data_IF_573714025704
#
_entry.id   IF_573714025704
#
_cell.length_a   1.000
_cell.length_b   1.000
_cell.length_c   1.000
_cell.angle_alpha   90.00
_cell.angle_beta   90.00
_cell.angle_gamma   90.00
#
_symmetry.space_group_name_H-M   'P 1'
#
loop_
_entity.id
_entity.type
_entity.pdbx_description
1 polymer ?
#
# COMPACT_ATOMS: atom_id res chain seq x y z
N UNK A 1 1.92 -20.20 -2.07
CA UNK A 1 1.30 -19.96 -3.49
C UNK A 1 3.09 -19.26 -4.21
N UNK A 2 4.04 -20.08 -4.65
CA UNK A 2 5.21 -19.48 -5.72
C UNK A 2 5.36 -18.83 -6.93
N UNK A 3 5.58 -17.98 -6.91
CA UNK A 3 5.70 -17.56 -8.25
C UNK A 3 5.57 -17.94 -9.67
N UNK A 4 4.37 -18.55 -10.00
CA UNK A 4 4.28 -19.49 -11.18
C UNK A 4 3.70 -18.41 -12.29
N UNK A 5 4.70 -18.41 -13.06
CA UNK A 5 4.66 -16.84 -14.18
C UNK A 5 3.15 -17.42 -15.08
N UNK A 6 2.38 -18.46 -14.80
CA UNK A 6 0.70 -18.24 -15.52
C UNK A 6 -0.05 -17.91 -14.32
N UNK A 7 0.40 -17.71 -12.98
CA UNK A 7 -0.66 -17.15 -12.16
C UNK A 7 0.19 -15.01 -11.81
N UNK A 8 1.36 -14.44 -12.96
CA UNK A 8 1.78 -13.12 -12.61
C UNK A 8 1.57 -12.60 -14.12
N UNK A 9 1.09 -12.07 -13.54
CA UNK A 9 0.56 -10.63 -15.12
C UNK A 9 1.50 -9.20 -14.28
N UNK A 10 1.93 -8.64 -15.64
CA UNK A 10 2.90 -7.23 -15.50
C UNK A 10 1.99 -6.10 -16.00
N UNK A 11 1.38 -5.65 -15.28
CA UNK A 11 0.78 -4.61 -15.24
C UNK A 11 1.38 -3.26 -15.77
N UNK A 12 3.09 -3.07 -15.38
CA UNK A 12 3.28 -2.09 -15.86
C UNK A 12 4.98 -1.76 -15.26
N UNK A 13 5.86 -0.92 -15.96
CA UNK A 13 7.48 -0.89 -15.18
C UNK A 13 7.58 0.80 -15.28
N UNK A 14 7.58 0.99 -14.22
CA UNK A 14 8.54 2.06 -13.77
C UNK A 14 9.80 2.26 -13.94
N UNK A 15 9.91 3.29 -14.99
CA UNK A 15 11.59 3.42 -14.95
C UNK A 15 12.51 3.63 -14.02
N UNK A 16 13.66 3.36 -14.13
CA UNK A 16 14.78 3.45 -12.94
C UNK A 16 15.62 4.68 -13.36
N UNK A 17 16.59 5.79 -12.82
CA UNK A 17 16.82 5.49 -11.53
C UNK A 17 16.68 5.85 -10.35
N UNK A 18 15.24 6.62 -10.23
CA UNK A 18 14.67 7.22 -9.28
C UNK A 18 13.19 6.38 -9.27
N UNK A 19 13.19 6.63 -7.32
CA UNK A 19 11.77 6.16 -7.07
C UNK A 19 10.64 7.24 -7.55
N UNK A 20 9.48 6.70 -7.71
CA UNK A 20 8.46 7.58 -8.47
C UNK A 20 7.95 8.25 -7.19
N UNK A 21 7.67 9.79 -7.92
CA UNK A 21 7.40 10.55 -6.78
C UNK A 21 6.17 10.04 -6.79
N UNK A 22 5.54 10.57 -5.06
CA UNK A 22 3.84 10.36 -4.60
C UNK A 22 2.60 10.88 -6.11
N UNK A 23 3.09 11.80 -7.12
CA UNK A 23 2.40 12.09 -7.45
C UNK A 23 2.20 10.93 -8.91
N UNK A 24 3.35 11.05 -9.09
CA UNK A 24 3.86 10.10 -10.52
C UNK A 24 3.14 8.72 -10.18
N UNK A 25 3.46 8.01 -8.40
CA UNK A 25 2.36 6.61 -8.22
C UNK A 25 0.98 6.69 -8.52
N UNK A 26 0.33 7.57 -7.90
CA UNK A 26 -0.67 8.27 -8.30
C UNK A 26 -1.49 8.08 -9.78
N UNK A 27 -0.54 8.74 -10.79
CA UNK A 27 -1.06 8.54 -12.28
C UNK A 27 -0.45 7.36 -13.19
N UNK A 28 0.48 6.87 -12.59
CA UNK A 28 0.94 5.43 -13.11
C UNK A 28 -0.32 3.71 -12.46
N UNK A 29 -1.24 4.56 -11.09
CA UNK A 29 -1.83 3.69 -10.78
C UNK A 29 -3.66 3.33 -11.45
N UNK A 30 -3.77 4.88 -11.86
CA UNK A 30 -5.14 5.46 -11.95
C UNK A 30 -5.70 3.98 -13.30
N UNK A 31 -4.79 3.74 -14.81
CA UNK A 31 -5.14 3.24 -15.52
C UNK A 31 -5.84 1.33 -14.93
N UNK A 32 -4.79 0.91 -14.29
CA UNK A 32 -4.92 -0.02 -13.26
C UNK A 32 -6.32 0.34 -12.14
N UNK A 33 -6.30 0.84 -11.57
CA UNK A 33 -7.37 1.01 -11.06
C UNK A 33 -8.75 0.90 -12.05
N UNK A 34 -8.88 1.69 -12.74
CA UNK A 34 -9.78 2.21 -13.71
C UNK A 34 -10.39 0.71 -14.04
N UNK A 35 -9.17 0.29 -14.82
CA UNK A 35 -9.66 -1.32 -15.37
C UNK A 35 -10.25 -2.58 -14.45
N UNK A 36 -9.38 -2.35 -12.95
CA UNK A 36 -9.88 -3.28 -11.59
C UNK A 36 -11.14 -2.69 -11.48
N UNK A 37 -11.68 -1.51 -11.37
CA UNK A 37 -13.21 -0.80 -11.57
C UNK A 37 -14.20 -1.74 -12.43
N UNK A 38 -13.94 -1.55 -13.55
CA UNK A 38 -14.78 -1.97 -14.48
C UNK A 38 -14.66 -3.56 -14.74
N UNK A 39 -13.61 -4.54 -14.27
CA UNK A 39 -13.34 -5.91 -14.01
C UNK A 39 -14.01 -6.56 -12.81
N UNK A 40 -14.74 -5.31 -12.14
CA UNK A 40 -15.07 -5.67 -10.31
C UNK A 40 -16.91 -5.94 -11.02
N UNK A 41 -17.15 -5.39 -12.41
CA UNK A 41 -18.21 -5.89 -12.95
C UNK A 41 -18.31 -7.15 -13.53
N UNK A 42 -19.14 -8.25 -13.27
CA UNK A 42 -19.64 -9.45 -14.04
C UNK A 42 -18.89 -9.20 -14.89
N UNK A 43 -18.13 -10.04 -15.81
CA UNK A 43 -17.90 -10.08 -17.43
C UNK A 43 -17.64 -11.63 -17.75
N UNK A 44 -17.95 -11.63 -19.09
CA UNK A 44 -18.15 -13.18 -19.69
C UNK A 44 -16.82 -13.08 -20.21
N UNK A 45 -16.64 -14.11 -20.14
CA UNK A 45 -15.06 -14.49 -20.35
C UNK A 45 -14.91 -16.46 -21.06
N UNK A 46 -14.98 -16.46 -22.31
CA UNK A 46 -14.79 -17.71 -22.73
C UNK A 46 -13.71 -18.31 -22.85
N UNK A 47 -13.35 -19.42 -22.47
CA UNK A 47 -12.33 -20.21 -22.33
C UNK A 47 -12.23 -21.92 -23.25
N UNK A 48 -11.25 -22.37 -23.30
CA UNK A 48 -11.38 -23.88 -24.10
C UNK A 48 -12.44 -24.58 -24.00
N UNK A 49 -12.14 -24.94 -22.30
CA UNK A 49 -12.86 -25.70 -21.38
C UNK A 49 -14.11 -25.17 -21.06
N UNK A 50 -14.58 -23.69 -21.17
CA UNK A 50 -15.68 -23.54 -21.09
C UNK A 50 -16.27 -22.34 -22.20
N UNK A 51 -16.75 -22.97 -23.42
CA UNK A 51 -17.03 -22.27 -24.82
C UNK A 51 -18.24 -21.43 -24.84
N UNK A 52 -19.41 -21.85 -23.93
CA UNK A 52 -19.95 -20.67 -23.51
C UNK A 52 -19.98 -19.59 -22.98
N UNK A 53 -18.85 -19.81 -21.86
CA UNK A 53 -18.26 -18.81 -21.14
C UNK A 53 -18.72 -18.90 -19.42
N UNK A 54 -17.73 -18.46 -19.01
CA UNK A 54 -17.74 -18.17 -17.42
C UNK A 54 -17.45 -16.74 -17.31
N UNK A 55 -18.55 -16.45 -15.83
CA UNK A 55 -19.04 -15.45 -15.53
C UNK A 55 -17.47 -14.78 -14.42
N UNK A 56 -16.51 -13.93 -14.66
CA UNK A 56 -15.92 -13.53 -14.07
C UNK A 56 -15.59 -12.33 -13.46
N UNK A 57 -15.10 -11.88 -11.82
CA UNK A 57 -14.97 -10.73 -11.15
C UNK A 57 -13.39 -10.88 -11.07
N UNK A 58 -12.73 -9.54 -11.03
CA UNK A 58 -11.61 -9.17 -10.38
C UNK A 58 -12.00 -8.07 -9.41
N UNK A 59 -11.12 -8.32 -7.94
CA UNK A 59 -11.06 -7.78 -6.93
C UNK A 59 -9.51 -7.67 -6.52
N UNK A 60 -8.79 -6.49 -6.00
CA UNK A 60 -7.85 -6.12 -5.73
C UNK A 60 -8.03 -6.77 -4.20
N UNK A 61 -7.16 -8.06 -3.86
CA UNK A 61 -7.71 -8.33 -1.97
C UNK A 61 -6.25 -7.71 -1.84
N UNK A 62 -4.88 -7.56 -1.83
CA UNK A 62 -3.76 -7.28 -1.03
C UNK A 62 -2.44 -6.86 -1.97
N UNK A 63 -2.05 -6.01 -0.99
CA UNK A 63 -0.68 -4.98 -2.19
C UNK A 63 0.17 -5.88 -0.77
N UNK A 64 0.94 -6.16 -1.94
CA UNK A 64 2.28 -7.03 -1.13
C UNK A 64 3.53 -6.01 -1.80
N UNK A 65 4.10 -4.99 -0.93
CA UNK A 65 5.05 -3.99 -1.38
C UNK A 65 6.04 -4.22 0.22
N UNK A 66 7.48 -3.98 0.22
CA UNK A 66 8.48 -3.45 1.32
C UNK A 66 7.87 -2.04 1.80
N UNK A 67 7.91 -1.95 3.15
CA UNK A 67 7.04 -0.38 4.03
C UNK A 67 7.30 0.44 3.44
N UNK A 68 8.45 0.95 2.60
CA UNK A 68 8.55 2.33 1.98
C UNK A 68 7.32 2.66 0.87
N UNK A 69 7.83 1.57 0.06
CA UNK A 69 6.45 0.97 -1.17
C UNK A 69 5.03 1.07 -0.57
N UNK A 70 4.61 0.71 0.62
CA UNK A 70 3.68 0.15 0.89
C UNK A 70 3.15 1.94 1.41
N UNK A 71 3.92 2.94 1.88
CA UNK A 71 3.55 3.81 2.75
C UNK A 71 3.26 5.22 1.28
N UNK A 72 3.64 4.63 0.55
CA UNK A 72 3.80 5.57 -1.06
C UNK A 72 2.57 5.03 -1.84
N UNK A 73 2.13 3.82 -1.85
CA UNK A 73 0.90 3.53 -2.71
C UNK A 73 0.07 3.04 -1.95
N UNK A 74 -0.79 2.98 -0.57
CA UNK A 74 -1.61 3.13 0.35
C UNK A 74 -1.82 4.28 0.93
N UNK A 75 -0.76 5.30 0.71
CA UNK A 75 -1.27 6.52 0.88
C UNK A 75 -0.21 7.06 2.29
N UNK A 76 -0.18 7.11 2.65
CA UNK A 76 0.89 7.05 4.78
C UNK A 76 1.93 7.48 3.97
N UNK A 77 1.95 8.65 5.54
CA UNK A 77 3.57 9.37 5.68
C UNK A 77 4.30 8.44 5.64
N UNK A 78 5.73 8.50 5.80
CA UNK A 78 7.01 7.72 5.61
C UNK A 78 6.93 7.45 6.92
N UNK A 79 8.03 6.15 7.40
CA UNK A 79 8.20 5.82 8.71
C UNK A 79 9.02 6.74 9.51
N UNK A 80 9.94 8.17 9.08
CA UNK A 80 9.96 9.24 9.34
C UNK A 80 9.26 10.05 10.33
N UNK A 81 7.75 10.17 9.79
CA UNK A 81 6.86 10.72 9.68
C UNK A 81 6.31 11.16 11.26
N UNK A 82 5.45 12.31 11.10
CA UNK A 82 4.66 12.05 12.19
C UNK A 82 3.53 11.35 12.88
N UNK A 83 3.03 10.83 11.52
CA UNK A 83 2.10 9.47 11.52
C UNK A 83 2.39 8.71 10.75
N UNK A 84 3.76 7.92 11.84
CA UNK A 84 4.47 7.03 10.73
C UNK A 84 3.55 5.62 10.49
N UNK A 85 2.61 4.81 10.95
CA UNK A 85 2.51 3.84 10.88
C UNK A 85 1.12 3.60 10.34
N UNK A 86 0.66 2.57 9.44
CA UNK A 86 -0.04 2.43 8.52
C UNK A 86 -1.74 2.16 9.19
N UNK A 87 -0.71 0.93 10.18
CA UNK A 87 -1.85 0.19 11.00
C UNK A 87 -2.21 1.34 12.68
N UNK A 88 -1.91 1.84 12.85
CA UNK A 88 -2.43 2.67 14.25
C UNK A 88 -2.10 4.02 14.42
N UNK A 89 -3.17 4.21 15.41
CA UNK A 89 -3.28 5.90 15.18
C UNK A 89 -2.04 6.73 15.86
N UNK A 90 -0.94 5.68 16.59
CA UNK A 90 0.01 6.38 17.24
C UNK A 90 0.96 7.64 16.57
N UNK A 91 1.55 8.74 17.32
CA UNK A 91 2.30 9.38 16.88
C UNK A 91 3.59 9.40 16.99
N UNK A 92 4.76 9.74 16.15
CA UNK A 92 5.85 8.67 16.90
C UNK A 92 6.79 9.58 17.58
N UNK A 93 6.17 10.37 18.47
CA UNK A 93 6.67 11.17 19.71
C UNK A 93 6.26 10.02 20.94
N UNK A 94 4.88 9.25 20.72
CA UNK A 94 4.57 8.69 22.04
C UNK A 94 4.56 6.93 20.91
N UNK A 95 6.12 6.77 20.46
CA UNK A 95 5.85 5.27 19.65
C UNK A 95 5.85 3.97 20.88
N UNK A 96 6.22 4.63 22.01
CA UNK A 96 6.00 3.21 23.22
C UNK A 96 4.70 3.13 23.18
N UNK A 97 4.09 3.70 23.39
CA UNK A 97 2.36 3.36 23.59
C UNK A 97 1.93 2.75 21.74
N UNK A 98 2.52 2.24 21.13
CA UNK A 98 2.12 1.06 19.99
C UNK A 98 1.46 -0.02 20.73
N UNK A 99 0.33 -0.35 20.30
CA UNK A 99 -0.37 -1.53 20.73
C UNK A 99 -1.05 -2.40 19.39
N UNK A 100 -0.77 -3.35 19.09
CA UNK A 100 -0.96 -4.19 17.99
C UNK A 100 -2.66 -4.35 17.41
N UNK A 101 -3.26 -4.12 18.43
CA UNK A 101 -4.48 -4.60 18.48
C UNK A 101 -5.71 -3.43 18.15
N UNK A 102 -5.41 -2.34 18.00
CA UNK A 102 -6.30 -1.22 17.46
C UNK A 102 -6.21 -1.21 16.11
N UNK A 103 -6.06 -1.32 15.00
CA UNK A 103 -6.09 -1.06 13.63
C UNK A 103 -6.84 0.68 13.62
N UNK A 104 -6.43 0.98 12.41
CA UNK A 104 -7.07 2.50 12.36
C UNK A 104 -8.44 1.40 11.58
N UNK A 105 -9.23 2.66 11.28
CA UNK A 105 -10.58 2.31 11.03
C UNK A 105 -10.90 2.52 9.48
N UNK A 106 -10.77 1.70 8.45
CA UNK A 106 -11.18 1.84 7.04
C UNK A 106 -11.89 3.34 6.93
N UNK A 107 -13.07 3.71 7.17
CA UNK A 107 -13.56 4.92 6.88
C UNK A 107 -13.12 6.28 7.14
N UNK A 108 -12.57 5.89 8.95
CA UNK A 108 -11.93 7.64 8.85
C UNK A 108 -10.43 7.69 8.15
N UNK A 109 -9.98 6.48 7.60
CA UNK A 109 -8.53 6.70 7.32
C UNK A 109 -8.91 7.16 5.98
N UNK A 110 -9.54 6.72 5.00
CA UNK A 110 -10.59 6.89 3.75
C UNK A 110 -11.01 8.57 3.66
N UNK A 111 -11.81 8.97 4.99
CA UNK A 111 -12.32 9.92 5.02
C UNK A 111 -11.28 11.07 5.43
N UNK A 112 -10.46 11.10 5.94
CA UNK A 112 -9.08 11.69 6.46
C UNK A 112 -8.40 12.04 5.01
N UNK A 113 -8.11 10.99 3.97
CA UNK A 113 -7.76 10.78 2.79
C UNK A 113 -8.28 11.44 1.58
N UNK A 114 -9.98 11.48 1.49
CA UNK A 114 -10.43 12.22 0.80
C UNK A 114 -10.59 13.65 1.18
N UNK A 115 -10.41 14.17 2.81
CA UNK A 115 -10.54 15.67 2.82
C UNK A 115 -8.90 16.15 2.33
N UNK A 116 -8.06 15.52 2.56
CA UNK A 116 -6.84 15.80 2.27
C UNK A 116 -6.67 16.03 0.55
N UNK A 117 -7.65 15.78 -0.29
CA UNK A 117 -7.55 15.71 -1.82
C UNK A 117 -8.45 17.04 -2.03
N UNK A 118 -9.78 17.29 -1.23
CA UNK A 118 -10.52 18.57 -1.06
C UNK A 118 -9.53 19.72 -0.88
N UNK A 119 -8.83 19.51 -0.09
CA UNK A 119 -7.89 20.97 0.54
C UNK A 119 -6.62 21.09 -0.41
N UNK A 120 -6.16 19.95 -1.30
CA UNK A 120 -5.40 20.01 -2.29
C UNK A 120 -4.80 21.28 -3.11
N UNK A 121 -5.86 21.92 -3.14
CA UNK A 121 -6.26 23.36 -4.24
C UNK A 121 -5.41 24.13 -3.18
N UNK A 122 -4.44 23.77 -1.69
CA UNK A 122 -4.02 25.01 -1.25
C UNK A 122 -2.81 25.07 -0.90
N UNK A 123 -1.73 26.35 -0.36
CA UNK A 123 -0.55 26.26 -0.44
C UNK A 123 0.07 24.77 1.09
N UNK A 124 -0.86 24.56 1.49
CA UNK A 124 -0.96 24.09 2.69
C UNK A 124 -0.78 22.13 3.03
N UNK A 125 -1.37 21.83 1.43
CA UNK A 125 -1.29 20.28 0.91
C UNK A 125 -0.06 19.51 1.89
N UNK A 126 1.23 19.94 2.01
CA UNK A 126 2.12 19.09 2.76
C UNK A 126 2.08 19.28 4.15
N UNK A 127 1.51 20.24 4.88
CA UNK A 127 1.36 20.75 6.37
C UNK A 127 -0.07 19.70 6.43
N UNK A 128 -0.54 19.81 5.90
CA UNK A 128 -2.20 19.02 6.45
C UNK A 128 -1.48 17.31 6.02
N UNK A 129 -0.98 16.86 4.89
CA UNK A 129 -0.53 15.44 4.91
C UNK A 129 0.12 14.86 6.24
N UNK A 130 1.25 15.61 6.49
CA UNK A 130 2.10 15.96 7.98
C UNK A 130 1.28 15.35 9.22
N UNK A 131 -0.42 16.27 9.59
CA UNK A 131 -0.90 16.34 10.28
C UNK A 131 -2.07 14.94 10.55
N UNK A 132 -2.40 14.77 8.94
CA UNK A 132 -3.47 13.62 9.30
C UNK A 132 -2.76 12.53 8.88
N UNK A 133 -2.06 12.27 8.31
CA UNK A 133 -0.96 10.95 8.26
C UNK A 133 -1.16 10.69 6.58
N UNK A 134 -2.14 10.47 6.18
CA UNK A 134 -2.85 10.20 5.16
C UNK A 134 -3.07 11.30 3.85
N UNK A 135 -3.04 10.54 2.86
CA UNK A 135 -3.58 11.28 1.43
C UNK A 135 -4.23 10.23 0.43
N UNK A 136 -4.80 11.06 -0.58
CA UNK A 136 -5.77 10.56 -1.24
C UNK A 136 -4.89 9.41 -2.35
N UNK A 137 -5.22 8.69 -2.75
CA UNK A 137 -4.54 7.81 -4.33
C UNK A 137 -5.58 6.87 -4.94
N UNK A 138 -5.23 6.44 -6.22
CA UNK A 138 -6.38 6.40 -6.88
C UNK A 138 -7.01 4.57 -6.34
N UNK A 139 -5.93 4.02 -5.72
CA UNK A 139 -6.96 2.54 -4.68
C UNK A 139 -8.11 2.84 -3.82
N UNK A 140 -8.28 4.43 -3.29
CA UNK A 140 -9.58 4.43 -2.74
C UNK A 140 -11.10 4.45 -3.38
N UNK A 141 -10.66 4.29 -4.99
CA UNK A 141 -11.79 4.35 -5.85
C UNK A 141 -12.29 2.67 -6.04
N UNK A 142 -11.50 2.25 -4.95
CA UNK A 142 -11.74 0.24 -5.18
C UNK A 142 -13.16 0.04 -4.21
N UNK A 143 -14.11 -0.52 -4.32
CA UNK A 143 -15.27 -0.86 -3.62
C UNK A 143 -14.56 -1.95 -2.63
N UNK A 144 -13.66 -3.17 -2.39
CA UNK A 144 -13.38 -3.74 -1.52
C UNK A 144 -11.54 -3.40 -1.32
N UNK A 145 -11.19 -2.53 -1.23
CA UNK A 145 -9.86 -1.53 -1.02
C UNK A 145 -9.94 -1.15 0.71
N UNK A 146 -9.21 -1.49 1.56
CA UNK A 146 -9.05 -1.00 2.76
C UNK A 146 -7.87 -0.89 2.85
N UNK A 147 -6.81 0.32 3.03
CA UNK A 147 -5.61 1.01 2.73
C UNK A 147 -5.23 0.31 4.25
N UNK A 148 -5.82 -0.32 5.44
CA UNK A 148 -5.02 -1.19 6.78
C UNK A 148 -5.11 -2.24 6.55
N UNK A 149 -6.21 -2.75 6.17
CA UNK A 149 -6.34 -4.50 5.97
C UNK A 149 -6.10 -5.28 4.56
N UNK A 150 -5.50 -4.24 3.43
CA UNK A 150 -5.29 -5.23 2.48
C UNK A 150 -4.06 -4.73 2.27
N UNK A 151 -3.36 -4.37 2.90
CA UNK A 151 -1.55 -4.04 2.80
C UNK A 151 -1.19 -5.68 4.05
N UNK A 152 -0.12 -5.62 2.79
CA UNK A 152 0.67 -7.07 3.59
C UNK A 152 2.04 -7.08 3.65
N UNK A 153 2.50 -6.92 5.06
CA UNK A 153 4.03 -6.54 4.90
C UNK A 153 4.89 -8.25 4.35
N UNK A 154 5.81 -7.50 3.32
CA UNK A 154 6.79 -8.70 3.12
C UNK A 154 7.71 -9.20 3.94
N UNK A 155 8.10 -10.24 4.21
CA UNK A 155 8.32 -10.82 5.10
C UNK A 155 9.88 -10.96 4.90
N UNK A 156 10.46 -10.72 3.74
CA UNK A 156 12.10 -10.84 3.37
C UNK A 156 12.53 -9.09 3.89
N UNK A 157 11.91 -7.82 3.26
CA UNK A 157 12.73 -6.44 3.76
C UNK A 157 12.41 -6.18 5.13
N UNK A 158 11.24 -7.03 5.84
CA UNK A 158 10.86 -6.64 7.43
C UNK A 158 11.21 -7.55 8.57
N UNK A 159 10.60 -8.84 8.05
CA UNK A 159 10.84 -10.07 9.04
C UNK A 159 12.75 -9.99 9.30
N UNK A 160 13.16 -10.95 8.18
CA UNK A 160 14.33 -11.16 7.70
C UNK A 160 15.64 -10.19 7.82
N UNK A 161 15.49 -9.02 6.72
CA UNK A 161 16.68 -7.99 6.59
C UNK A 161 16.29 -6.81 7.51
N UNK A 162 15.30 -6.52 8.22
CA UNK A 162 14.68 -5.80 9.07
C UNK A 162 14.84 -6.03 10.71
N UNK A 163 13.84 -7.02 11.22
CA UNK A 163 13.81 -7.57 12.44
C UNK A 163 14.72 -8.45 12.91
N UNK A 164 15.27 -9.53 12.14
CA UNK A 164 15.99 -10.47 12.40
C UNK A 164 17.83 -9.83 12.26
N UNK A 165 18.00 -9.00 11.28
CA UNK A 165 19.10 -8.43 11.06
C UNK A 165 19.47 -7.87 12.27
N UNK A 166 18.45 -6.75 12.39
CA UNK A 166 19.27 -6.01 13.71
C UNK A 166 19.35 -6.71 15.19
N UNK A 167 18.22 -7.39 15.12
CA UNK A 167 18.50 -8.74 16.33
C UNK A 167 19.82 -9.30 16.23
N UNK A 168 20.69 -9.79 15.37
CA UNK A 168 21.52 -10.23 15.10
C UNK A 168 22.95 -9.34 15.03
N UNK A 169 22.93 -8.14 14.16
CA UNK A 169 23.90 -7.18 14.59
C UNK A 169 24.21 -6.67 15.58
N UNK A 170 22.73 -5.71 16.47
CA UNK A 170 23.19 -4.85 17.10
C UNK A 170 22.86 -5.95 18.80
N UNK A 171 22.40 -7.01 18.71
CA UNK A 171 22.11 -7.71 20.23
C UNK A 171 22.72 -8.75 20.39
N UNK A 172 22.83 -9.16 19.11
CA UNK A 172 24.34 -10.61 19.53
C UNK A 172 25.32 -10.21 18.99
N UNK A 173 25.43 -9.09 18.25
CA UNK A 173 27.14 -8.55 17.93
C UNK A 173 27.78 -9.77 16.75
N UNK A 174 26.75 -9.94 16.19
CA UNK A 174 27.32 -10.86 14.59
C UNK A 174 27.44 -9.87 13.92
N UNK A 175 28.31 -9.12 13.97
CA UNK A 175 28.83 -7.87 12.55
C UNK A 175 29.35 -8.81 11.86
N UNK A 176 29.15 -8.98 10.26
CA UNK A 176 29.49 -9.73 8.88
C UNK A 176 30.63 -8.59 9.24
N UNK A 177 31.98 -9.54 9.12
CA UNK A 177 32.87 -8.63 8.53
C UNK A 177 32.82 -8.08 7.39
N UNK A 178 33.24 -6.43 8.00
CA UNK A 178 32.98 -5.69 6.79
C UNK A 178 33.97 -5.73 5.80
#
# INVERSE_FOLDING_TARGET
MQYKPQYTYLAGIIPAPNQPSMVTMNNFLKPLVKKIIELNKTIRIQTYQEPEGENVRVKLKALLVDIIATHKVAGFTSHSGHKFCSWCEVIKADIAKMEIRKPQNENSTKALAMRWNDEQQTTQEKLLFRKMGVRWLELNWLPCWDPVRCVVLGILHNWYEGVLKHHFQFWWGINGLK
#
